data_IF_280083267359
#
_entry.id   IF_280083267359
#
_cell.length_a   1.000
_cell.length_b   1.000
_cell.length_c   1.000
_cell.angle_alpha   90.00
_cell.angle_beta   90.00
_cell.angle_gamma   90.00
#
_symmetry.space_group_name_H-M   'P 1'
#
loop_
_entity.id
_entity.type
_entity.pdbx_description
1 polymer ?
#
# COMPACT_ATOMS: atom_id res chain seq x y z
N UNK A 1 -41.01 27.52 30.43
CA UNK A 1 -41.90 26.92 29.76
C UNK A 1 -40.84 26.58 28.42
N UNK A 2 -40.43 25.42 28.23
CA UNK A 2 -39.23 25.41 27.10
C UNK A 2 -40.11 24.83 26.08
N UNK A 3 -40.15 25.63 25.11
CA UNK A 3 -40.76 25.51 23.82
C UNK A 3 -39.67 24.60 23.11
N UNK A 4 -39.56 23.39 22.75
CA UNK A 4 -38.65 21.85 21.74
C UNK A 4 -39.57 22.99 20.43
N UNK A 5 -38.54 23.28 19.53
CA UNK A 5 -39.04 23.41 18.25
C UNK A 5 -38.62 22.40 17.42
N UNK A 6 -39.73 21.84 16.86
CA UNK A 6 -39.62 20.02 15.89
C UNK A 6 -38.84 20.74 14.25
N UNK A 7 -37.57 20.33 14.45
CA UNK A 7 -36.95 19.67 13.43
C UNK A 7 -37.98 19.76 12.25
N UNK A 8 -38.48 20.44 11.44
CA UNK A 8 -39.06 19.78 9.89
C UNK A 8 -37.98 19.25 8.99
N UNK A 9 -38.43 17.92 8.16
CA UNK A 9 -37.49 17.35 7.28
C UNK A 9 -36.80 18.54 6.30
N UNK A 10 -37.30 19.26 6.14
CA UNK A 10 -36.78 20.65 4.89
C UNK A 10 -35.76 21.28 5.73
N UNK A 11 -35.64 21.20 6.88
CA UNK A 11 -34.31 22.02 7.83
C UNK A 11 -33.25 20.89 7.71
N UNK A 12 -33.47 19.95 7.28
CA UNK A 12 -32.14 18.81 7.19
C UNK A 12 -31.67 18.89 5.70
N UNK A 13 -32.78 19.03 4.45
CA UNK A 13 -32.31 19.22 2.82
C UNK A 13 -31.77 20.87 3.22
N UNK A 14 -32.14 21.61 3.97
CA UNK A 14 -31.44 22.74 3.59
C UNK A 14 -29.85 23.03 4.13
N UNK A 15 -29.46 22.27 5.23
CA UNK A 15 -28.05 22.04 5.62
C UNK A 15 -27.55 21.21 4.80
N UNK A 16 -27.81 20.13 4.11
CA UNK A 16 -27.19 19.24 2.98
C UNK A 16 -27.22 20.22 1.74
N UNK A 17 -28.00 21.02 1.48
CA UNK A 17 -27.70 21.92 0.66
C UNK A 17 -27.18 23.13 0.17
N UNK A 18 -26.83 23.74 1.07
CA UNK A 18 -26.19 24.94 1.27
C UNK A 18 -24.54 24.77 1.80
N UNK A 19 -24.28 23.27 1.44
CA UNK A 19 -22.22 23.06 1.49
C UNK A 19 -22.40 22.49 -0.13
N UNK A 20 -23.31 22.29 -0.89
CA UNK A 20 -23.33 21.80 -2.14
C UNK A 20 -22.78 22.48 -3.49
N UNK A 21 -22.98 23.60 -3.06
CA UNK A 21 -22.37 25.18 -4.06
C UNK A 21 -20.57 25.47 -3.54
N UNK A 22 -19.76 24.73 -2.43
CA UNK A 22 -18.61 24.68 -2.40
C UNK A 22 -18.26 23.50 -2.50
N UNK A 23 -19.21 22.22 -2.71
CA UNK A 23 -18.12 20.89 -2.58
C UNK A 23 -18.11 20.81 -4.23
N UNK A 24 -18.55 20.92 -5.65
CA UNK A 24 -18.76 20.87 -6.41
C UNK A 24 -17.64 20.73 -7.35
N UNK A 25 -16.27 21.46 -6.63
CA UNK A 25 -15.25 20.65 -6.85
C UNK A 25 -14.29 20.03 -5.66
N UNK A 26 -14.73 19.91 -4.34
CA UNK A 26 -14.08 19.04 -3.68
C UNK A 26 -13.24 18.16 -3.94
N UNK A 27 -12.02 17.84 -4.20
CA UNK A 27 -11.23 16.79 -4.66
C UNK A 27 -11.78 15.57 -4.56
N UNK A 28 -11.69 14.43 -5.62
CA UNK A 28 -12.08 13.38 -5.28
C UNK A 28 -11.24 12.71 -4.65
N UNK A 29 -11.87 12.01 -3.47
CA UNK A 29 -10.92 11.07 -3.00
C UNK A 29 -10.66 9.89 -3.25
N UNK A 30 -9.74 9.02 -3.13
CA UNK A 30 -9.70 7.49 -4.14
C UNK A 30 -9.62 6.95 -2.66
N UNK A 31 -10.77 6.07 -2.39
CA UNK A 31 -11.01 5.28 -0.85
C UNK A 31 -10.38 3.42 -1.20
N UNK A 32 -9.77 3.14 -2.36
CA UNK A 32 -8.48 2.16 -3.07
C UNK A 32 -7.60 2.66 -2.79
N UNK A 33 -6.14 3.79 -3.37
CA UNK A 33 -5.40 4.35 -2.62
C UNK A 33 -5.56 5.76 -2.76
N UNK A 34 -5.74 6.70 -1.74
CA UNK A 34 -5.86 7.90 -2.48
C UNK A 34 -4.66 8.83 -2.44
N UNK A 35 -3.60 7.94 -2.70
CA UNK A 35 -2.19 8.38 -3.22
C UNK A 35 -1.67 8.33 -4.56
N UNK A 36 -2.47 7.46 -5.04
CA UNK A 36 -2.70 7.12 -6.84
C UNK A 36 -3.64 8.47 -7.12
N UNK A 37 -3.28 9.45 -7.19
CA UNK A 37 -4.17 10.76 -7.57
C UNK A 37 -4.38 10.88 -9.15
N UNK A 38 -3.54 10.38 -9.83
CA UNK A 38 -3.53 10.01 -11.43
C UNK A 38 -4.01 8.68 -11.95
N UNK A 39 -4.00 8.09 -11.22
CA UNK A 39 -5.29 6.51 -11.45
C UNK A 39 -4.59 5.54 -12.28
N UNK A 40 -2.92 5.58 -12.41
CA UNK A 40 -2.28 4.75 -12.98
C UNK A 40 -1.78 3.45 -12.30
N UNK A 41 -2.37 3.22 -10.99
CA UNK A 41 -1.81 2.40 -10.21
C UNK A 41 -0.58 2.18 -9.53
N UNK A 42 0.12 3.59 -9.79
CA UNK A 42 1.38 3.73 -9.55
C UNK A 42 1.65 4.62 -8.42
N UNK A 43 2.36 4.77 -7.21
CA UNK A 43 2.57 5.65 -6.22
C UNK A 43 3.90 6.30 -7.08
N UNK A 44 3.37 7.60 -7.49
CA UNK A 44 5.37 8.24 -8.02
C UNK A 44 5.06 9.41 -7.32
N UNK A 45 6.07 10.07 -7.93
CA UNK A 45 6.39 11.78 -7.84
C UNK A 45 5.58 12.25 -9.17
N UNK A 46 4.58 11.60 -10.12
CA UNK A 46 3.55 12.40 -10.87
C UNK A 46 2.71 12.19 -10.33
N UNK A 47 1.86 11.85 -8.77
CA UNK A 47 1.17 12.06 -8.25
C UNK A 47 0.91 13.27 -7.74
N UNK A 48 2.19 13.38 -6.65
CA UNK A 48 2.82 15.05 -6.20
C UNK A 48 2.40 16.01 -7.42
N UNK A 49 2.84 15.90 -8.78
CA UNK A 49 2.47 16.84 -9.36
C UNK A 49 0.79 17.04 -9.51
N UNK A 50 0.61 15.96 -10.04
CA UNK A 50 -1.08 16.48 -10.13
C UNK A 50 -2.24 16.60 -9.21
N UNK A 51 -1.79 16.89 -7.81
CA UNK A 51 -2.12 17.28 -6.56
C UNK A 51 -1.54 19.05 -6.90
N UNK A 52 -0.22 19.18 -6.91
CA UNK A 52 0.14 20.58 -7.13
C UNK A 52 -0.56 21.57 -8.29
N UNK A 53 -0.64 20.66 -9.37
CA UNK A 53 -1.43 21.37 -10.98
C UNK A 53 -2.98 21.59 -9.84
N UNK A 54 -3.32 20.91 -9.82
CA UNK A 54 -4.68 21.24 -9.53
C UNK A 54 -4.96 22.23 -8.47
N UNK A 55 -3.97 22.90 -7.12
CA UNK A 55 -4.31 23.25 -6.16
C UNK A 55 -3.69 25.07 -6.92
N UNK A 56 -2.90 25.11 -7.90
CA UNK A 56 -2.66 26.42 -8.65
C UNK A 56 -3.68 26.78 -10.08
N UNK A 57 -4.49 25.96 -10.58
CA UNK A 57 -5.78 25.70 -11.11
C UNK A 57 -7.27 26.30 -10.02
N UNK A 58 -7.29 25.41 -9.00
CA UNK A 58 -8.35 25.85 -8.24
C UNK A 58 -7.67 27.14 -7.47
N UNK A 59 -6.53 27.62 -6.77
CA UNK A 59 -5.79 29.00 -6.38
C UNK A 59 -6.29 29.66 -7.26
N UNK A 60 -6.14 30.10 -8.18
CA UNK A 60 -6.33 31.37 -9.21
C UNK A 60 -7.85 31.06 -9.20
N UNK A 61 -8.92 30.10 -9.18
CA UNK A 61 -10.36 30.52 -9.60
C UNK A 61 -11.12 30.89 -8.06
N UNK A 62 -10.65 30.57 -6.89
CA UNK A 62 -10.76 31.36 -5.38
C UNK A 62 -10.63 32.78 -5.51
N UNK A 63 -9.70 33.65 -6.54
CA UNK A 63 -9.64 34.98 -6.33
C UNK A 63 -10.45 35.42 -7.15
N UNK A 64 -11.66 34.64 -7.85
CA UNK A 64 -12.52 35.31 -9.09
C UNK A 64 -13.94 34.28 -8.37
N UNK A 65 -14.41 34.64 -7.81
CA UNK A 65 -16.04 34.45 -7.35
C UNK A 65 -16.66 35.46 -7.71
N UNK A 66 -16.88 35.08 -8.91
CA UNK A 66 -17.80 35.77 -9.81
C UNK A 66 -18.89 34.80 -10.72
N UNK A 67 -20.23 34.77 -9.79
CA UNK A 67 -21.03 34.26 -10.37
C UNK A 67 -21.05 33.59 -12.21
N UNK A 68 -20.41 32.48 -11.61
CA UNK A 68 -20.93 31.80 -13.37
C UNK A 68 -20.83 30.03 -12.66
N UNK A 69 -21.31 29.35 -13.54
CA UNK A 69 -21.74 27.88 -13.00
C UNK A 69 -20.71 27.30 -12.11
N UNK A 70 -20.19 26.97 -11.24
CA UNK A 70 -19.69 26.34 -10.57
C UNK A 70 -18.21 25.18 -11.95
N UNK A 71 -17.00 25.25 -11.96
CA UNK A 71 -16.11 24.63 -12.61
C UNK A 71 -16.67 23.30 -12.89
N UNK A 72 -17.35 22.62 -13.80
CA UNK A 72 -17.81 20.90 -13.91
C UNK A 72 -16.66 20.83 -14.09
N UNK A 73 -15.63 20.17 -12.76
CA UNK A 73 -14.72 19.09 -12.90
C UNK A 73 -14.92 18.21 -13.32
N UNK A 74 -13.91 17.59 -14.90
CA UNK A 74 -14.55 16.77 -15.49
C UNK A 74 -14.36 15.32 -15.04
N UNK A 75 -15.51 14.80 -15.04
CA UNK A 75 -15.99 13.47 -13.97
C UNK A 75 -14.81 12.10 -13.99
N UNK A 76 -13.31 12.29 -14.67
CA UNK A 76 -12.36 11.17 -15.36
C UNK A 76 -11.32 11.89 -14.10
N UNK A 77 -11.35 10.95 -12.73
CA UNK A 77 -10.23 10.23 -12.70
C UNK A 77 -8.83 10.73 -11.81
N UNK A 78 -9.03 12.02 -11.20
CA UNK A 78 -7.88 12.73 -10.12
C UNK A 78 -8.40 13.19 -9.14
N UNK A 79 -8.49 11.81 -8.07
CA UNK A 79 -8.17 12.08 -6.58
C UNK A 79 -7.47 12.76 -5.85
N UNK A 80 -7.13 13.99 -5.66
CA UNK A 80 -6.84 14.95 -5.50
C UNK A 80 -6.99 15.65 -3.88
N UNK A 81 -8.37 14.92 -3.54
CA UNK A 81 -8.14 15.05 -1.77
C UNK A 81 -7.64 13.71 -1.36
N UNK A 82 -6.60 13.44 -1.02
CA UNK A 82 -5.65 12.83 -0.32
C UNK A 82 -5.75 12.60 0.99
N UNK A 83 -6.25 13.15 1.81
CA UNK A 83 -6.28 13.37 3.18
C UNK A 83 -7.98 12.72 3.69
N UNK A 84 -8.43 13.16 2.92
CA UNK A 84 -9.85 12.45 2.62
C UNK A 84 -10.55 14.17 3.22
N UNK A 85 -10.00 15.40 3.67
CA UNK A 85 -11.00 16.14 4.73
C UNK A 85 -11.93 17.07 3.57
N UNK A 86 -12.32 16.51 2.68
CA UNK A 86 -13.37 16.93 1.71
C UNK A 86 -13.17 18.51 0.73
N UNK A 87 -11.40 18.84 1.21
CA UNK A 87 -10.94 20.10 0.86
C UNK A 87 -9.56 19.91 0.08
N UNK A 88 -9.13 20.45 -1.47
CA UNK A 88 -7.82 20.32 -2.03
C UNK A 88 -7.84 21.60 -1.19
N UNK A 89 -6.47 21.40 -0.87
CA UNK A 89 -5.58 22.35 -0.24
C UNK A 89 -4.07 21.61 -0.09
N UNK A 90 -2.69 22.71 0.26
CA UNK A 90 -1.76 21.88 0.51
C UNK A 90 -1.19 20.96 1.31
N UNK A 91 -2.59 20.64 2.14
CA UNK A 91 -2.32 19.27 3.12
C UNK A 91 -2.21 18.08 1.97
N UNK A 92 -3.13 18.02 0.75
CA UNK A 92 -2.69 16.78 0.24
C UNK A 92 -1.82 16.53 -0.34
N UNK A 93 -1.30 17.19 -0.46
CA UNK A 93 0.69 16.64 -1.15
C UNK A 93 1.21 15.93 -0.02
N UNK A 94 1.00 16.18 0.94
CA UNK A 94 2.11 15.52 2.53
C UNK A 94 2.10 14.39 2.35
N UNK A 95 0.71 13.77 2.55
CA UNK A 95 0.97 12.06 2.55
C UNK A 95 1.84 11.27 1.31
N UNK A 96 1.59 11.78 0.28
CA UNK A 96 2.33 11.53 -0.90
C UNK A 96 3.19 11.42 -0.88
N UNK A 97 4.18 12.76 -0.72
CA UNK A 97 5.22 13.47 0.07
C UNK A 97 6.42 12.13 0.85
N UNK A 98 5.16 11.63 2.18
CA UNK A 98 5.86 11.30 2.98
C UNK A 98 5.74 9.67 2.58
N UNK A 99 5.02 9.47 1.61
CA UNK A 99 4.99 7.92 1.43
C UNK A 99 6.13 7.50 0.31
N UNK A 100 6.32 8.60 -0.60
CA UNK A 100 7.55 8.28 -1.43
C UNK A 100 8.79 8.25 -0.65
N UNK A 101 9.32 9.16 0.71
CA UNK A 101 10.19 9.28 1.16
C UNK A 101 10.59 8.12 1.40
N UNK A 102 9.15 7.22 2.49
CA UNK A 102 9.28 6.07 2.85
C UNK A 102 9.67 4.87 2.03
N UNK A 103 8.69 4.66 1.00
CA UNK A 103 8.92 3.73 0.03
C UNK A 103 10.54 4.19 -0.85
N UNK A 104 10.84 5.04 -1.06
CA UNK A 104 12.44 5.20 -1.54
C UNK A 104 13.57 4.40 -0.32
N UNK A 105 13.04 5.15 0.82
CA UNK A 105 14.11 4.63 2.35
C UNK A 105 13.80 2.96 2.38
N UNK A 106 12.85 2.45 1.81
CA UNK A 106 12.62 0.58 1.93
C UNK A 106 13.30 -0.09 1.16
N UNK A 107 13.23 0.69 0.10
CA UNK A 107 13.78 0.20 -1.31
C UNK A 107 15.32 0.00 -1.06
N UNK A 108 15.81 1.35 -0.98
CA UNK A 108 17.47 1.15 -0.60
C UNK A 108 17.71 0.06 0.25
N UNK A 109 16.87 -0.12 1.11
CA UNK A 109 17.28 -1.82 2.59
C UNK A 109 16.62 -2.64 2.18
N UNK A 110 15.85 -2.71 0.84
CA UNK A 110 15.71 -4.38 -0.21
C UNK A 110 17.03 -4.25 -0.62
N UNK A 111 17.48 -3.27 -1.14
CA UNK A 111 18.78 -3.73 -2.20
C UNK A 111 19.87 -3.99 -1.81
N UNK A 112 20.11 -3.53 -0.39
CA UNK A 112 21.06 -3.71 0.52
C UNK A 112 21.27 -5.17 1.00
N UNK A 113 19.96 -5.74 1.65
CA UNK A 113 19.82 -6.70 2.28
C UNK A 113 20.01 -8.07 1.08
N UNK A 114 19.60 -7.98 -0.28
CA UNK A 114 19.41 -8.63 -1.41
C UNK A 114 20.79 -8.67 -1.64
N UNK A 115 21.95 -7.92 -1.07
CA UNK A 115 23.31 -7.70 -1.73
C UNK A 115 24.18 -8.41 -0.78
N UNK A 116 23.70 -8.28 0.25
CA UNK A 116 24.04 -9.05 1.90
C UNK A 116 23.85 -10.40 1.41
N UNK A 117 22.56 -10.66 1.29
CA UNK A 117 22.43 -12.38 0.56
C UNK A 117 22.72 -13.34 -0.02
N UNK A 118 23.28 -12.30 -1.40
CA UNK A 118 24.15 -12.81 -2.53
C UNK A 118 25.47 -12.83 -2.12
N UNK A 119 25.97 -12.00 -1.13
CA UNK A 119 27.32 -12.71 -0.89
C UNK A 119 27.48 -13.45 0.92
N UNK A 120 26.25 -13.46 1.86
CA UNK A 120 26.79 -14.46 2.96
C UNK A 120 25.66 -15.18 3.02
N UNK A 121 24.56 -14.97 2.21
CA UNK A 121 23.74 -16.62 2.28
C UNK A 121 24.06 -17.44 1.61
N UNK A 122 23.77 -19.06 2.53
CA UNK A 122 23.94 -20.49 2.31
C UNK A 122 23.20 -20.34 0.84
N UNK A 123 23.64 -21.23 -0.29
CA UNK A 123 23.04 -21.99 -1.17
C UNK A 123 21.92 -23.06 -0.32
N UNK A 124 22.71 -23.11 0.80
CA UNK A 124 21.58 -25.09 1.12
C UNK A 124 20.96 -24.60 2.15
N UNK A 125 19.89 -24.83 2.58
CA UNK A 125 18.98 -23.95 3.72
C UNK A 125 18.07 -24.68 4.10
N UNK A 126 17.66 -25.16 5.49
CA UNK A 126 16.39 -25.54 5.96
C UNK A 126 15.34 -24.13 6.34
N UNK A 127 14.34 -23.74 5.73
CA UNK A 127 13.19 -22.68 6.23
C UNK A 127 12.16 -22.74 6.81
N UNK A 128 11.85 -22.74 7.76
CA UNK A 128 10.27 -22.80 8.32
C UNK A 128 9.91 -21.47 8.25
N UNK A 129 8.87 -21.42 7.67
CA UNK A 129 8.19 -19.73 7.48
C UNK A 129 6.21 -20.28 7.57
N UNK A 130 5.70 -19.05 7.50
CA UNK A 130 4.07 -18.57 7.14
C UNK A 130 4.19 -17.68 6.47
N UNK A 131 3.20 -17.35 5.17
CA UNK A 131 3.50 -16.81 4.00
C UNK A 131 1.30 -17.10 3.65
N UNK A 132 0.76 -15.83 3.65
CA UNK A 132 -0.38 -15.43 3.11
C UNK A 132 -1.42 -14.77 3.74
N UNK A 133 -2.48 -14.39 3.53
CA UNK A 133 -3.28 -13.55 3.92
C UNK A 133 -4.21 -14.14 5.28
N UNK A 134 -3.90 -14.79 6.26
CA UNK A 134 -4.12 -15.53 7.32
C UNK A 134 -3.62 -15.72 8.36
N UNK A 135 -3.55 -15.62 9.75
CA UNK A 135 -3.13 -15.80 10.83
C UNK A 135 -3.05 -17.34 11.04
N UNK A 136 -4.02 -17.86 9.96
CA UNK A 136 -4.00 -19.56 10.51
C UNK A 136 -3.36 -20.50 9.28
N UNK A 137 -2.29 -19.67 8.84
CA UNK A 137 -1.61 -20.53 7.68
C UNK A 137 -0.47 -21.37 8.44
N UNK A 138 -0.61 -22.31 8.18
CA UNK A 138 0.40 -23.92 8.80
C UNK A 138 1.91 -23.36 7.96
N UNK A 139 2.23 -23.28 9.07
CA UNK A 139 4.08 -23.31 8.44
C UNK A 139 4.34 -24.09 7.54
N UNK A 140 5.46 -24.09 7.07
CA UNK A 140 6.11 -24.69 5.56
C UNK A 140 7.37 -25.04 5.79
N UNK A 141 7.95 -25.83 5.69
CA UNK A 141 9.08 -25.98 6.00
C UNK A 141 10.15 -26.52 4.89
N UNK A 142 10.66 -25.44 4.04
CA UNK A 142 11.22 -25.46 3.15
C UNK A 142 12.77 -25.65 3.03
N UNK A 143 12.60 -26.82 2.18
CA UNK A 143 14.66 -27.20 1.94
C UNK A 143 15.15 -26.98 0.75
N UNK A 144 16.27 -26.39 0.72
CA UNK A 144 17.01 -25.74 -0.80
C UNK A 144 18.07 -26.43 -0.39
N UNK A 145 18.89 -26.56 -2.04
CA UNK A 145 20.00 -27.26 -1.86
C UNK A 145 20.21 -26.77 -3.83
N UNK A 146 21.44 -26.28 -3.54
CA UNK A 146 22.13 -25.32 -4.62
C UNK A 146 21.12 -24.36 -5.27
N UNK A 147 19.86 -23.77 -4.47
CA UNK A 147 19.51 -22.65 -4.93
C UNK A 147 17.85 -23.75 -5.55
N UNK A 148 17.82 -24.74 -5.49
CA UNK A 148 16.84 -25.29 -5.63
C UNK A 148 16.16 -25.67 -4.72
N UNK A 149 14.96 -25.70 -5.04
CA UNK A 149 13.85 -26.36 -3.53
C UNK A 149 13.40 -27.89 -4.03
N UNK A 150 14.04 -28.52 -3.39
CA UNK A 150 14.07 -29.87 -2.94
C UNK A 150 13.00 -30.45 -2.22
N UNK A 151 12.25 -29.95 -1.29
CA UNK A 151 10.79 -30.27 -0.91
C UNK A 151 10.46 -29.15 0.16
N UNK A 152 9.25 -28.86 -0.19
CA UNK A 152 8.11 -27.74 0.68
C UNK A 152 7.14 -28.74 1.15
N UNK A 153 7.07 -29.03 2.67
CA UNK A 153 6.29 -29.35 3.10
C UNK A 153 5.29 -28.89 4.39
N UNK A 154 3.64 -28.50 4.79
CA UNK A 154 3.73 -27.97 5.73
C UNK A 154 3.53 -29.01 7.00
N UNK A 155 2.91 -28.53 7.73
CA UNK A 155 2.97 -29.21 9.59
C UNK A 155 2.24 -30.46 9.03
N UNK A 156 1.03 -30.55 8.43
CA UNK A 156 0.80 -32.23 7.78
C UNK A 156 1.65 -32.75 6.99
N UNK A 157 2.70 -32.47 6.76
CA UNK A 157 3.50 -33.21 5.85
C UNK A 157 3.08 -32.96 4.58
N UNK A 158 2.00 -32.57 4.05
CA UNK A 158 1.36 -32.45 2.69
C UNK A 158 2.28 -31.41 1.80
N UNK A 159 3.12 -32.44 0.93
CA UNK A 159 3.25 -31.18 -0.46
C UNK A 159 3.04 -29.73 -0.69
N UNK A 160 3.47 -29.09 -0.78
CA UNK A 160 3.42 -27.54 -1.56
C UNK A 160 3.67 -27.92 -2.99
N UNK A 161 3.33 -27.26 -3.69
CA UNK A 161 3.51 -27.22 -4.62
C UNK A 161 5.05 -25.46 -5.10
N UNK A 162 5.53 -25.96 -5.75
CA UNK A 162 6.95 -25.76 -5.81
C UNK A 162 7.22 -25.36 -7.32
N UNK A 163 7.90 -24.62 -7.74
CA UNK A 163 8.65 -24.74 -9.22
C UNK A 163 8.01 -23.40 -10.18
N UNK A 164 8.51 -22.71 -11.16
CA UNK A 164 8.01 -21.49 -12.05
C UNK A 164 7.12 -20.53 -10.87
N UNK A 165 5.70 -20.12 -10.79
CA UNK A 165 4.99 -19.19 -10.34
C UNK A 165 4.74 -19.67 -9.27
N UNK A 166 5.12 -20.97 -8.62
CA UNK A 166 4.46 -21.57 -7.22
C UNK A 166 5.70 -21.54 -6.13
N UNK A 167 6.63 -20.48 -6.71
CA UNK A 167 8.41 -20.73 -6.15
C UNK A 167 7.86 -19.46 -4.80
N UNK A 168 7.18 -18.46 -4.86
CA UNK A 168 6.33 -17.22 -4.22
C UNK A 168 6.57 -17.51 -2.77
N UNK A 169 7.05 -16.88 -1.90
CA UNK A 169 7.42 -16.84 -0.60
C UNK A 169 8.05 -18.55 0.02
N UNK A 170 8.65 -18.86 -0.98
CA UNK A 170 8.96 -20.84 -0.71
C UNK A 170 10.93 -20.35 -0.26
N UNK A 171 11.43 -19.38 -1.17
CA UNK A 171 12.89 -19.25 -1.37
C UNK A 171 13.41 -17.41 -0.75
N UNK A 172 14.29 -17.59 -0.13
CA UNK A 172 14.79 -16.23 0.34
C UNK A 172 14.49 -15.33 -1.05
N UNK A 173 15.01 -15.51 -2.27
CA UNK A 173 14.73 -14.83 -3.11
C UNK A 173 13.48 -14.65 -4.26
N UNK A 174 12.78 -15.65 -3.68
CA UNK A 174 11.44 -15.70 -4.12
C UNK A 174 10.50 -14.51 -3.06
N UNK A 175 10.71 -14.62 -1.94
CA UNK A 175 10.55 -13.36 -1.13
C UNK A 175 11.18 -12.25 -1.20
N UNK A 176 11.95 -11.80 -1.58
CA UNK A 176 12.88 -10.64 -1.93
C UNK A 176 11.87 -10.14 -3.17
N UNK A 177 11.59 -10.80 -3.79
CA UNK A 177 10.90 -10.65 -5.72
C UNK A 177 9.91 -10.61 -5.22
N UNK A 178 9.44 -10.78 -4.23
CA UNK A 178 7.34 -10.76 -3.82
C UNK A 178 7.75 -8.69 -3.36
N UNK A 179 8.69 -8.91 -1.97
CA UNK A 179 8.74 -7.80 -1.81
C UNK A 179 9.02 -6.18 -2.86
N UNK A 180 9.14 -6.88 -3.83
CA UNK A 180 9.84 -5.29 -5.16
C UNK A 180 8.49 -5.34 -5.45
N UNK A 181 7.49 -6.44 -6.25
CA UNK A 181 6.49 -6.49 -6.42
C UNK A 181 5.67 -5.47 -6.13
N UNK A 182 5.19 -6.06 -4.20
CA UNK A 182 4.96 -5.05 -3.34
C UNK A 182 4.98 -3.71 -3.68
N UNK A 183 6.23 -3.39 -3.76
CA UNK A 183 6.83 -1.85 -3.58
C UNK A 183 5.84 -0.99 -4.71
N UNK A 184 5.88 -2.13 -5.79
CA UNK A 184 5.45 -1.44 -7.57
C UNK A 184 3.82 -1.92 -7.47
N UNK A 185 3.34 -1.81 -6.43
CA UNK A 185 2.06 -1.76 -6.64
C UNK A 185 1.36 -0.60 -5.27
N UNK A 186 2.71 -0.17 -4.58
CA UNK A 186 2.22 1.14 -3.53
C UNK A 186 1.12 0.44 -2.64
N UNK A 187 1.35 -0.45 -1.97
CA UNK A 187 0.44 -0.75 -0.78
C UNK A 187 0.20 0.39 0.01
N UNK A 188 -1.00 0.32 0.69
CA UNK A 188 -1.51 1.21 1.97
C UNK A 188 -0.27 1.32 3.08
N UNK A 189 0.24 0.30 3.17
CA UNK A 189 1.23 -0.09 4.38
C UNK A 189 2.06 -1.28 3.89
N UNK A 190 3.42 -1.32 4.11
CA UNK A 190 4.10 -2.77 4.56
C UNK A 190 5.29 -2.29 5.31
N UNK A 191 6.06 -3.23 5.55
CA UNK A 191 6.68 -3.38 6.85
C UNK A 191 7.83 -4.21 6.66
N UNK A 192 8.74 -4.44 6.22
CA UNK A 192 9.81 -5.54 5.90
C UNK A 192 11.04 -5.45 7.20
N UNK A 193 11.40 -6.45 7.95
CA UNK A 193 12.55 -7.09 8.69
C UNK A 193 13.27 -7.90 7.65
N UNK A 194 15.15 -7.83 8.12
CA UNK A 194 15.73 -8.16 7.66
C UNK A 194 16.61 -8.77 8.74
N UNK A 195 16.89 -10.12 8.42
CA UNK A 195 18.38 -10.57 9.47
C UNK A 195 19.52 -9.12 9.03
N UNK A 196 20.50 -9.20 10.43
CA UNK A 196 21.56 -8.05 9.99
C UNK A 196 22.67 -8.68 9.30
N UNK A 197 23.05 -10.84 9.56
CA UNK A 197 24.49 -11.13 9.43
C UNK A 197 24.09 -11.63 7.53
N UNK A 198 22.63 -11.93 7.55
CA UNK A 198 22.59 -12.66 6.17
C UNK A 198 21.75 -11.31 5.30
N UNK A 199 21.14 -10.80 5.66
CA UNK A 199 20.04 -9.64 4.77
C UNK A 199 19.47 -10.42 4.82
N UNK A 200 18.56 -11.85 4.81
CA UNK A 200 17.15 -12.32 4.27
C UNK A 200 16.23 -11.26 4.80
N UNK A 201 15.02 -11.91 4.40
CA UNK A 201 13.42 -11.34 4.88
C UNK A 201 13.61 -12.23 6.32
N UNK A 202 13.26 -11.74 7.11
CA UNK A 202 12.44 -12.32 8.45
C UNK A 202 10.88 -11.96 8.74
N UNK A 203 10.50 -10.90 8.43
CA UNK A 203 8.95 -10.72 8.46
C UNK A 203 8.69 -9.85 7.49
N UNK A 204 7.68 -10.29 6.46
CA UNK A 204 7.05 -9.16 5.79
C UNK A 204 5.43 -8.91 5.80
N UNK A 205 5.02 -7.56 6.04
CA UNK A 205 3.83 -7.51 6.16
C UNK A 205 3.46 -6.51 5.31
N UNK A 206 2.03 -6.69 4.26
CA UNK A 206 1.86 -5.91 3.52
C UNK A 206 0.27 -5.42 3.82
N UNK A 207 0.11 -4.63 3.72
CA UNK A 207 -2.10 -4.32 4.25
C UNK A 207 -2.25 -2.94 2.28
N UNK A 208 -2.47 -3.57 1.26
CA UNK A 208 -2.43 -2.91 0.13
C UNK A 208 -3.86 -2.01 0.31
N UNK A 209 -4.68 -2.12 1.06
CA UNK A 209 -5.99 -1.36 1.28
C UNK A 209 -6.26 -1.04 2.87
N UNK A 210 -6.45 0.29 3.19
CA UNK A 210 -6.51 0.66 4.64
C UNK A 210 -8.01 0.00 5.04
N UNK A 211 -9.17 -0.43 4.15
CA UNK A 211 -10.32 -0.01 4.40
C UNK A 211 -10.62 -1.84 3.98
N UNK A 212 -9.77 -2.67 3.38
CA UNK A 212 -10.06 -4.02 3.20
C UNK A 212 -9.86 -4.41 4.50
N UNK A 213 -10.23 -5.81 5.04
CA UNK A 213 -9.67 -6.47 6.22
C UNK A 213 -9.14 -7.92 5.61
N UNK A 214 -9.25 -8.66 4.31
CA UNK A 214 -8.73 -9.78 3.58
C UNK A 214 -7.74 -9.42 2.28
N UNK A 215 -7.35 -8.45 2.57
CA UNK A 215 -6.15 -8.16 1.10
C UNK A 215 -5.41 -8.08 2.03
N UNK A 216 -5.13 -7.60 3.50
CA UNK A 216 -3.39 -7.90 3.88
C UNK A 216 -3.07 -9.47 4.26
N UNK A 217 -1.43 -9.19 4.16
CA UNK A 217 -0.48 -10.36 4.16
C UNK A 217 0.03 -10.39 5.48
N UNK A 218 0.71 -11.96 5.23
CA UNK A 218 2.00 -11.77 6.29
C UNK A 218 3.24 -12.91 5.99
N UNK A 219 4.28 -12.99 5.46
CA UNK A 219 5.34 -13.36 5.58
C UNK A 219 6.44 -13.26 7.39
N UNK A 220 6.61 -14.62 7.59
CA UNK A 220 7.21 -14.75 9.03
C UNK A 220 7.95 -16.37 8.78
N UNK A 221 9.48 -16.09 8.89
CA UNK A 221 10.56 -16.90 9.31
C UNK A 221 10.32 -17.69 10.68
N UNK A 222 10.17 -18.84 11.00
CA UNK A 222 10.12 -19.10 12.73
C UNK A 222 11.49 -19.89 12.72
N UNK A 223 11.84 -20.50 11.66
CA UNK A 223 13.51 -21.12 11.92
C UNK A 223 14.30 -20.42 10.46
N UNK A 224 15.37 -20.52 10.54
CA UNK A 224 16.39 -21.03 9.41
C UNK A 224 17.78 -21.53 9.80
N UNK A 225 18.23 -22.44 9.19
CA UNK A 225 19.50 -23.48 9.60
C UNK A 225 20.29 -23.57 8.26
N UNK A 226 21.36 -23.60 8.07
CA UNK A 226 22.04 -23.61 6.91
C UNK A 226 22.01 -24.90 7.16
N UNK A 227 22.19 -25.84 4.99
CA UNK A 227 23.05 -27.18 5.46
C UNK A 227 24.24 -26.97 4.89
N UNK A 228 24.74 -28.33 5.64
CA UNK A 228 26.58 -28.35 5.10
C UNK A 228 26.63 -29.42 4.22
#
# INVERSE_FOLDING_TARGET
MNRRRPLTVQSLESRLTMNAGAIACAGHHSFINPRDTNGDQVVGPRDVLVVINALQVHGELAGNESQGDPPQCHANTLAVDVNGDGVLSPADVLPVINWLQQDHQQRQELAVARETWSRNGPSDYVMVHHWGYSAFIPAVTTTVRDGVIVSAVDDNGIEKPHGGSFNAGLTVEAVFDLIEQEFDQGPFRIEVSYDPVTGRPTRVYSDPMEYAADDEWLFLVNSFSELS
#
